data_IF_569089891175
#
_entry.id   IF_569089891175
#
_cell.length_a   1.000
_cell.length_b   1.000
_cell.length_c   1.000
_cell.angle_alpha   90.00
_cell.angle_beta   90.00
_cell.angle_gamma   90.00
#
_symmetry.space_group_name_H-M   'P 1'
#
loop_
_entity.id
_entity.type
_entity.pdbx_description
1 polymer ?
#
# COMPACT_ATOMS: atom_id res chain seq x y z
N UNK A 1 -8.17 80.93 -14.40
CA UNK A 1 -6.73 80.04 -14.33
C UNK A 1 -6.54 80.44 -12.75
N UNK A 2 -6.56 79.04 -11.98
CA UNK A 2 -5.97 79.38 -10.64
C UNK A 2 -5.07 77.62 -10.66
N UNK A 3 -3.83 78.24 -9.85
CA UNK A 3 -2.62 77.90 -9.49
C UNK A 3 -2.82 76.71 -8.72
N UNK A 4 -1.78 75.67 -8.99
CA UNK A 4 -1.86 74.57 -8.24
C UNK A 4 -0.78 75.21 -6.77
N UNK A 5 -1.61 74.54 -5.23
CA UNK A 5 -0.70 74.13 -4.27
C UNK A 5 -1.11 72.63 -3.95
N UNK A 6 0.68 72.02 -3.60
CA UNK A 6 0.50 70.59 -3.16
C UNK A 6 -0.30 70.36 -1.25
N UNK A 7 -0.76 69.67 -0.99
CA UNK A 7 -1.20 69.20 0.32
C UNK A 7 -0.72 67.74 0.38
N UNK A 8 0.62 67.80 0.74
CA UNK A 8 1.38 66.53 1.18
C UNK A 8 -0.06 65.83 2.37
N UNK A 9 -0.25 64.72 2.46
CA UNK A 9 -0.63 63.71 3.47
C UNK A 9 0.11 62.25 3.45
N UNK A 10 0.93 61.95 4.18
CA UNK A 10 1.37 60.44 3.99
C UNK A 10 0.60 59.27 4.27
N UNK A 11 0.61 58.51 3.93
CA UNK A 11 0.59 56.70 3.77
C UNK A 11 -0.48 56.12 4.63
N UNK A 12 -0.98 54.62 3.90
CA UNK A 12 -0.06 53.96 3.57
C UNK A 12 -0.59 53.38 2.22
N UNK A 13 0.44 52.62 1.14
CA UNK A 13 0.41 51.60 0.43
C UNK A 13 0.15 50.34 1.34
N UNK A 14 -0.74 49.79 1.92
CA UNK A 14 -0.88 48.48 2.08
C UNK A 14 -0.35 47.54 1.12
N UNK A 15 0.32 47.62 0.40
CA UNK A 15 0.91 46.40 -0.38
C UNK A 15 0.63 44.87 -0.08
N UNK A 16 -0.55 44.23 -0.52
CA UNK A 16 -0.64 42.70 0.11
C UNK A 16 0.45 42.27 -0.24
N UNK A 17 1.18 41.49 0.42
CA UNK A 17 2.55 40.56 0.39
C UNK A 17 1.51 39.38 0.59
N UNK A 18 0.57 38.52 -0.09
CA UNK A 18 0.18 37.50 -0.40
C UNK A 18 1.37 36.45 -0.66
N UNK A 19 2.59 36.25 0.01
CA UNK A 19 3.47 35.29 -0.33
C UNK A 19 2.24 33.68 -0.35
N UNK A 20 1.76 33.39 -1.67
CA UNK A 20 1.46 32.32 -1.54
C UNK A 20 3.13 31.26 -1.00
N UNK A 21 2.71 30.85 -0.28
CA UNK A 21 4.26 29.55 0.04
C UNK A 21 2.94 28.69 -0.47
N UNK A 22 3.72 28.43 -1.37
CA UNK A 22 3.23 27.15 -2.71
C UNK A 22 3.93 26.12 -1.43
N UNK A 23 3.44 25.51 -1.04
CA UNK A 23 3.44 24.52 -0.07
C UNK A 23 4.37 23.63 -1.09
N UNK A 24 5.15 22.75 -0.02
CA UNK A 24 6.12 22.33 -0.79
C UNK A 24 4.86 20.76 -0.80
N UNK A 25 4.51 20.18 -2.49
CA UNK A 25 4.18 19.59 -2.96
C UNK A 25 5.28 18.40 -2.15
N UNK A 26 5.31 17.48 -0.68
CA UNK A 26 6.05 16.86 -0.71
C UNK A 26 5.36 15.71 -2.19
N UNK A 27 6.55 15.25 -2.97
CA UNK A 27 6.03 13.89 -3.90
C UNK A 27 6.10 13.11 -3.30
N UNK A 28 5.51 12.61 -2.22
CA UNK A 28 5.33 11.41 -1.16
C UNK A 28 4.75 10.76 -2.10
N UNK A 29 5.55 9.96 -2.87
CA UNK A 29 4.98 8.71 -3.80
C UNK A 29 3.25 8.92 -3.95
N UNK A 30 2.60 9.10 -4.97
CA UNK A 30 1.64 8.23 -5.41
C UNK A 30 1.42 6.43 -5.32
N UNK A 31 1.13 5.97 -3.73
CA UNK A 31 1.05 4.77 -3.90
C UNK A 31 0.09 4.46 -4.13
N UNK A 32 0.39 4.01 -5.32
CA UNK A 32 -0.55 3.35 -6.37
C UNK A 32 -1.76 2.71 -5.25
N UNK A 33 -3.42 2.53 -5.13
CA UNK A 33 -4.25 2.03 -4.41
C UNK A 33 -4.36 0.69 -4.68
N UNK A 34 -3.45 0.27 -5.64
CA UNK A 34 -3.20 -1.43 -6.33
C UNK A 34 -1.99 -1.87 -5.74
N UNK A 35 -0.76 -1.16 -5.30
CA UNK A 35 -0.24 -1.83 -4.64
C UNK A 35 -0.24 -2.70 -3.19
N UNK A 36 0.29 -3.48 -3.17
CA UNK A 36 0.83 -4.32 -1.45
C UNK A 36 1.10 -3.35 -0.60
N UNK A 37 0.41 -3.50 0.65
CA UNK A 37 1.61 -2.50 1.57
C UNK A 37 2.20 -3.31 2.64
N UNK A 38 2.79 -3.47 2.21
CA UNK A 38 4.54 -4.54 3.04
C UNK A 38 4.69 -4.57 4.35
N UNK A 39 4.38 -3.07 4.68
CA UNK A 39 4.28 -2.98 6.34
C UNK A 39 3.33 -2.97 7.30
N UNK A 40 1.98 -3.20 7.07
CA UNK A 40 0.72 -2.84 7.44
C UNK A 40 0.50 -4.43 8.31
N UNK A 41 -0.54 -4.69 9.02
CA UNK A 41 -0.96 -6.00 10.45
C UNK A 41 -1.36 -7.02 9.16
N UNK A 42 -1.25 -8.18 9.60
CA UNK A 42 -1.96 -9.38 8.80
C UNK A 42 -3.26 -8.82 8.60
N UNK A 43 -4.42 -8.66 9.58
CA UNK A 43 -5.76 -8.00 9.32
C UNK A 43 -5.67 -7.02 8.06
N UNK A 44 -4.97 -6.05 8.27
CA UNK A 44 -4.98 -5.15 6.95
C UNK A 44 -4.73 -5.93 5.54
N UNK A 45 -3.74 -6.64 5.60
CA UNK A 45 -3.21 -7.42 4.79
C UNK A 45 -4.63 -8.06 4.14
N UNK A 46 -5.16 -8.95 5.08
CA UNK A 46 -6.26 -9.70 4.74
C UNK A 46 -7.52 -8.94 4.30
N UNK A 47 -7.49 -7.68 4.51
CA UNK A 47 -9.14 -6.71 3.71
C UNK A 47 -8.52 -6.49 2.57
N UNK A 48 -7.50 -5.94 2.21
CA UNK A 48 -6.77 -5.22 1.20
C UNK A 48 -6.52 -6.94 0.02
N UNK A 49 -6.47 -7.90 0.66
CA UNK A 49 -6.05 -9.21 -0.56
C UNK A 49 -8.48 -9.18 -0.93
N UNK A 50 -8.90 -9.61 0.31
CA UNK A 50 -9.99 -9.39 -0.02
C UNK A 50 -10.72 -8.52 -0.91
N UNK A 51 -10.09 -7.38 -1.28
CA UNK A 51 -10.48 -6.43 -2.25
C UNK A 51 -10.23 -6.42 -3.55
N UNK A 52 -8.87 -7.98 -3.54
CA UNK A 52 -8.80 -7.82 -5.04
C UNK A 52 -9.21 -9.54 -5.35
N UNK A 53 -9.55 -10.41 -4.53
CA UNK A 53 -9.92 -11.25 -4.49
C UNK A 53 -11.33 -11.54 -3.79
N UNK A 54 -12.40 -11.31 -4.49
CA UNK A 54 -13.34 -11.89 -3.99
C UNK A 54 -13.48 -13.32 -3.47
N UNK A 55 -14.71 -13.29 -2.69
CA UNK A 55 -15.13 -14.67 -2.38
C UNK A 55 -16.00 -15.35 -3.61
N UNK A 56 -15.27 -16.86 -3.45
CA UNK A 56 -15.37 -17.79 -4.94
C UNK A 56 -15.15 -16.83 -6.17
N UNK A 57 -14.22 -16.56 -6.17
CA UNK A 57 -13.35 -16.13 -7.27
C UNK A 57 -12.65 -17.68 -7.78
N UNK A 58 -12.13 -17.32 -9.27
CA UNK A 58 -11.69 -18.61 -9.77
C UNK A 58 -10.52 -18.64 -9.23
N UNK A 59 -9.85 -19.83 -8.78
CA UNK A 59 -8.61 -20.47 -8.37
C UNK A 59 -7.72 -19.39 -9.11
N UNK A 60 -7.21 -20.37 -10.48
CA UNK A 60 -6.39 -19.77 -11.15
C UNK A 60 -6.13 -17.69 -11.05
N UNK A 61 -7.76 -17.68 -11.65
CA UNK A 61 -7.63 -15.99 -11.21
C UNK A 61 -7.37 -15.48 -10.07
N UNK A 62 -6.91 -15.85 -8.82
CA UNK A 62 -6.93 -15.43 -7.54
C UNK A 62 -5.74 -15.56 -7.70
N UNK A 63 -4.57 -16.61 -8.15
CA UNK A 63 -3.56 -17.12 -7.94
C UNK A 63 -2.86 -16.35 -9.12
N UNK A 64 -2.97 -15.95 -10.60
CA UNK A 64 -2.88 -14.51 -11.00
C UNK A 64 -2.60 -13.34 -10.83
N UNK A 65 -4.21 -13.08 -9.98
CA UNK A 65 -4.19 -11.57 -9.24
C UNK A 65 -3.05 -11.35 -8.29
N UNK A 66 -2.55 -12.40 -7.47
CA UNK A 66 -1.54 -12.77 -6.69
C UNK A 66 -0.04 -12.44 -7.48
N UNK A 67 0.29 -12.73 -8.24
CA UNK A 67 1.66 -13.06 -9.27
C UNK A 67 1.38 -11.80 -9.75
N UNK A 68 0.64 -11.04 -10.26
CA UNK A 68 0.99 -9.79 -10.88
C UNK A 68 1.12 -8.61 -9.78
N UNK A 69 1.06 -8.93 -8.36
CA UNK A 69 1.62 -8.29 -7.41
C UNK A 69 2.96 -8.47 -7.02
N UNK A 70 3.38 -9.66 -7.18
CA UNK A 70 4.98 -9.44 -6.82
C UNK A 70 5.15 -10.93 -5.83
N UNK A 71 3.55 -11.66 -5.67
CA UNK A 71 3.52 -13.00 -4.95
C UNK A 71 4.29 -14.26 -5.68
N UNK A 72 4.91 -14.80 -5.17
CA UNK A 72 6.02 -16.19 -6.29
C UNK A 72 4.27 -17.61 -5.63
N UNK A 73 3.72 -18.26 -6.37
CA UNK A 73 2.74 -18.98 -6.06
C UNK A 73 3.27 -20.04 -6.22
N UNK A 74 2.74 -21.32 -5.51
CA UNK A 74 3.14 -22.88 -5.55
C UNK A 74 1.86 -23.34 -4.98
N UNK A 75 1.33 -24.61 -5.79
CA UNK A 75 0.33 -25.62 -5.22
C UNK A 75 1.31 -26.56 -4.22
N UNK A 76 0.42 -26.79 -3.07
CA UNK A 76 1.07 -27.47 -2.09
C UNK A 76 0.00 -29.03 -1.80
N UNK A 77 0.09 -29.83 -1.42
CA UNK A 77 -0.65 -30.83 -0.48
C UNK A 77 -1.66 -30.11 0.11
N UNK A 78 -2.63 -30.62 -0.25
CA UNK A 78 -4.00 -30.41 1.04
C UNK A 78 -3.83 -30.36 1.91
N UNK A 79 -4.06 -29.83 3.06
CA UNK A 79 -3.50 -30.40 4.69
C UNK A 79 -4.99 -30.85 4.93
N UNK A 80 -5.87 -30.77 5.09
CA UNK A 80 -7.27 -31.14 5.17
C UNK A 80 -8.20 -31.85 4.21
N UNK A 81 -8.64 -32.64 4.39
CA UNK A 81 -9.52 -33.91 3.75
C UNK A 81 -10.61 -33.32 3.11
N UNK A 82 -11.81 -32.16 3.49
CA UNK A 82 -12.26 -31.36 2.75
C UNK A 82 -11.36 -30.42 1.63
N UNK A 83 -10.07 -30.19 1.56
CA UNK A 83 -9.57 -29.50 0.29
C UNK A 83 -9.09 -30.40 -0.67
N UNK A 84 -9.77 -29.68 -1.65
CA UNK A 84 -9.26 -30.43 -3.21
C UNK A 84 -8.47 -29.82 -3.96
N UNK A 85 -7.57 -28.18 -3.65
CA UNK A 85 -6.28 -27.97 -3.73
C UNK A 85 -6.16 -26.87 -2.88
N UNK A 86 -4.75 -26.37 -1.91
CA UNK A 86 -4.35 -25.58 -1.62
C UNK A 86 -2.72 -24.62 -2.43
N UNK A 87 -3.08 -23.72 -2.56
CA UNK A 87 -2.16 -22.69 -3.17
C UNK A 87 -1.35 -21.72 -2.07
N UNK A 88 -0.17 -21.87 -2.25
CA UNK A 88 1.22 -20.91 -0.97
C UNK A 88 1.22 -19.77 -1.77
N UNK A 89 1.15 -18.41 -1.53
CA UNK A 89 1.44 -17.52 -2.04
C UNK A 89 2.11 -16.57 -1.28
N UNK A 90 3.72 -16.16 -1.68
CA UNK A 90 4.67 -15.88 -0.99
C UNK A 90 5.03 -14.38 -1.21
N UNK A 91 5.48 -13.21 -0.89
CA UNK A 91 6.06 -11.94 -1.03
C UNK A 91 7.19 -12.01 0.03
N UNK A 92 8.42 -12.16 -0.12
CA UNK A 92 9.28 -11.79 0.55
C UNK A 92 9.02 -10.36 0.17
N UNK A 93 10.69 -9.79 1.02
CA UNK A 93 10.87 -8.43 1.77
C UNK A 93 11.22 -7.72 0.58
N UNK A 94 10.97 -7.07 0.12
CA UNK A 94 11.44 -5.56 -1.10
C UNK A 94 12.63 -5.28 -1.03
N UNK A 95 13.72 -5.09 -1.86
CA UNK A 95 14.73 -4.31 -1.41
C UNK A 95 14.61 -3.17 -1.02
N UNK A 96 15.35 -2.90 0.03
CA UNK A 96 15.46 -0.87 0.49
C UNK A 96 15.52 -0.52 -0.22
N UNK A 97 15.03 0.97 -1.14
CA UNK A 97 15.90 1.52 -1.74
C UNK A 97 17.10 2.24 -1.15
N UNK A 98 18.31 2.25 -1.61
CA UNK A 98 19.40 2.62 -1.11
C UNK A 98 18.91 4.02 -0.33
N UNK A 99 19.25 4.59 0.84
CA UNK A 99 18.95 5.72 1.53
C UNK A 99 19.90 6.26 1.08
N UNK A 100 19.18 7.80 -0.04
CA UNK A 100 19.75 9.06 0.14
C UNK A 100 19.86 9.58 1.64
N UNK A 101 20.85 9.47 2.14
CA UNK A 101 20.98 9.91 3.59
C UNK A 101 19.22 9.60 4.50
N UNK A 102 19.79 8.47 4.79
CA UNK A 102 18.35 7.83 5.80
C UNK A 102 19.17 8.52 7.66
N UNK A 103 18.36 9.42 8.03
CA UNK A 103 18.92 9.38 9.46
C UNK A 103 17.94 8.45 10.38
N UNK A 104 17.12 7.91 9.68
CA UNK A 104 16.14 6.57 10.00
C UNK A 104 16.43 5.27 10.22
N UNK A 105 16.02 4.78 11.15
CA UNK A 105 16.18 3.06 11.33
C UNK A 105 15.63 2.42 9.96
N UNK A 106 16.29 1.49 9.32
CA UNK A 106 15.56 0.77 8.44
C UNK A 106 14.71 0.38 8.78
N UNK A 107 13.24 -0.18 8.11
CA UNK A 107 11.98 -1.31 8.45
C UNK A 107 12.70 -2.49 8.43
N UNK A 108 11.95 -2.88 9.21
CA UNK A 108 12.25 -4.52 9.67
C UNK A 108 11.88 -5.63 8.69
N UNK A 109 12.53 -5.99 7.51
CA UNK A 109 12.09 -6.62 6.39
C UNK A 109 10.92 -8.00 7.11
N UNK A 110 10.10 -7.90 5.60
CA UNK A 110 8.71 -8.78 6.25
C UNK A 110 8.67 -9.57 5.24
N UNK A 111 8.24 -10.97 5.31
CA UNK A 111 7.64 -11.60 4.98
C UNK A 111 6.37 -12.23 4.93
N UNK A 112 5.51 -12.48 3.96
CA UNK A 112 4.09 -12.48 3.85
C UNK A 112 3.73 -13.79 3.34
N UNK A 113 3.11 -14.50 3.61
CA UNK A 113 2.42 -15.74 3.23
C UNK A 113 0.78 -15.81 2.95
N UNK A 114 0.36 -15.84 2.22
CA UNK A 114 -1.12 -16.29 1.50
C UNK A 114 -1.39 -17.64 1.26
N UNK A 115 -2.37 -18.17 1.81
CA UNK A 115 -2.94 -19.62 1.19
C UNK A 115 -4.34 -19.27 1.06
N UNK A 116 -4.51 -19.92 -0.53
CA UNK A 116 -5.75 -20.07 -1.31
C UNK A 116 -5.67 -21.41 -0.55
N UNK A 117 -7.27 -21.42 -0.52
CA UNK A 117 -7.78 -23.24 -0.56
C UNK A 117 -8.93 -23.26 -0.63
N UNK A 118 -8.99 -24.08 -1.94
CA UNK A 118 -10.34 -24.76 -2.46
C UNK A 118 -10.87 -26.05 -2.43
N UNK A 119 -12.45 -26.36 -2.01
CA UNK A 119 -13.10 -27.37 -1.58
C UNK A 119 -13.27 -28.00 -3.09
N UNK A 120 -13.60 -27.13 -3.85
CA UNK A 120 -13.67 -28.15 -5.26
C UNK A 120 -12.79 -28.36 -6.45
N UNK A 121 -11.66 -28.03 -5.81
CA UNK A 121 -10.54 -27.84 -6.91
C UNK A 121 -10.35 -26.30 -7.68
N UNK A 122 -10.97 -25.53 -7.64
CA UNK A 122 -11.62 -24.55 -8.92
C UNK A 122 -11.73 -23.61 -8.65
N UNK A 123 -12.98 -23.08 -7.18
CA UNK A 123 -12.92 -21.90 -6.74
C UNK A 123 -12.84 -21.45 -5.39
N UNK A 124 -11.99 -20.48 -4.80
CA UNK A 124 -12.03 -20.04 -3.66
C UNK A 124 -12.11 -20.16 -2.28
N UNK A 125 -12.18 -21.20 -1.62
CA UNK A 125 -13.23 -21.01 -0.92
C UNK A 125 -12.88 -20.49 0.60
N UNK A 126 -11.74 -20.33 0.90
CA UNK A 126 -10.73 -19.60 2.12
C UNK A 126 -9.56 -19.13 1.81
N UNK A 127 -9.60 -17.74 2.56
CA UNK A 127 -8.15 -17.09 2.10
C UNK A 127 -7.30 -16.59 3.36
N UNK A 128 -6.07 -17.54 3.53
CA UNK A 128 -5.26 -16.83 5.18
C UNK A 128 -4.06 -16.32 4.56
N UNK A 129 -4.12 -15.13 5.74
CA UNK A 129 -2.82 -14.40 5.24
C UNK A 129 -2.06 -14.22 6.91
N UNK A 130 -0.99 -14.24 6.20
CA UNK A 130 0.40 -14.54 7.72
C UNK A 130 1.18 -13.40 7.14
N UNK A 131 1.91 -13.09 8.20
CA UNK A 131 3.60 -12.64 7.81
C UNK A 131 4.61 -12.92 9.36
N UNK A 132 6.00 -12.35 8.71
CA UNK A 132 6.73 -12.79 9.70
C UNK A 132 7.75 -11.66 9.64
N UNK A 133 8.70 -10.67 10.75
CA UNK A 133 7.49 -11.13 11.93
C UNK A 133 6.16 -10.72 12.15
N UNK A 134 5.67 -11.52 13.25
CA UNK A 134 3.74 -11.17 14.01
C UNK A 134 3.97 -10.18 13.92
N UNK A 135 2.77 -9.40 14.10
CA UNK A 135 2.20 -8.17 14.41
C UNK A 135 2.47 -8.17 16.00
N UNK A 136 3.05 -7.03 16.25
CA UNK A 136 3.18 -6.49 17.58
C UNK A 136 1.97 -6.59 17.94
N UNK A 137 1.45 -6.94 19.45
CA UNK A 137 0.11 -7.49 20.23
C UNK A 137 -0.68 -8.24 19.64
N UNK A 138 -0.56 -9.44 18.81
CA UNK A 138 -1.50 -10.01 17.89
C UNK A 138 -2.29 -10.78 18.94
#
# INVERSE_FOLDING_TARGET
MQTIHFRLRWLPLALSLLLFTQGCAAAGAARSEDAFRTQQSAQEARQQIAGWIPSSSALDGAVKTLQSRGFTCRAMQPAAADLRSTTLCILGPLPDVPPMRRLATPATPVNWFVTLNSMDGTTVSNIQVSRTPKDIGG
#
